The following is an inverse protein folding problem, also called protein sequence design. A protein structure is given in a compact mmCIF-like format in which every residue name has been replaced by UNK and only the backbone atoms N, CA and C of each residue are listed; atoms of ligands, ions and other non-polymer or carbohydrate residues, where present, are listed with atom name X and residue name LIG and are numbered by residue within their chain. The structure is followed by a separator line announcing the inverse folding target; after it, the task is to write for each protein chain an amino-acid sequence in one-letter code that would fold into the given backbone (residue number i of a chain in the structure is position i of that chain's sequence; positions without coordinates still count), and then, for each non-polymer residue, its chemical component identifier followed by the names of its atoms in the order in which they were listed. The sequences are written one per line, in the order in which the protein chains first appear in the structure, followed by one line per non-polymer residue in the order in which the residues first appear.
data_IF_111724402396
#
_entry.id   IF_111724402396
#
_cell.length_a   1.000
_cell.length_b   1.000
_cell.length_c   1.000
_cell.angle_alpha   90.00
_cell.angle_beta   90.00
_cell.angle_gamma   90.00
#
_symmetry.space_group_name_H-M   'P 1'
#
loop_
_entity.id
_entity.type
_entity.pdbx_description
1 polymer ?
#
# COMPACT_ATOMS: atom_id res chain seq x y z
N UNK A 1 -26.92 42.13 -7.11
CA UNK A 1 -27.01 41.24 -5.94
C UNK A 1 -27.08 39.58 -5.90
N UNK A 2 -25.49 39.71 -5.85
CA UNK A 2 -25.25 38.13 -6.20
C UNK A 2 -25.98 36.76 -4.70
N UNK A 3 -26.53 35.98 -5.44
CA UNK A 3 -27.29 35.35 -4.77
C UNK A 3 -26.18 34.44 -3.91
N UNK A 4 -26.33 34.51 -2.62
CA UNK A 4 -25.19 33.90 -1.23
C UNK A 4 -25.07 32.48 -1.49
N UNK A 5 -25.05 31.38 -2.89
CA UNK A 5 -24.66 30.77 -2.83
C UNK A 5 -23.02 29.68 -2.59
N UNK A 6 -23.23 28.58 -2.03
CA UNK A 6 -22.06 27.80 -1.84
C UNK A 6 -20.91 28.07 -2.64
N UNK A 7 -19.40 28.30 -2.36
CA UNK A 7 -18.46 28.58 -3.11
C UNK A 7 -17.99 27.48 -3.56
N UNK A 8 -17.91 27.06 -4.94
CA UNK A 8 -18.13 26.31 -6.48
C UNK A 8 -16.91 25.59 -6.09
N UNK A 9 -15.50 26.71 -5.47
CA UNK A 9 -14.25 25.96 -5.11
C UNK A 9 -14.27 25.00 -4.49
N UNK A 10 -14.90 24.94 -3.59
CA UNK A 10 -14.49 24.07 -2.55
C UNK A 10 -15.14 22.76 -2.87
N UNK A 11 -16.47 22.42 -3.61
CA UNK A 11 -16.73 21.53 -4.50
C UNK A 11 -15.92 21.06 -4.93
N UNK A 12 -15.22 21.83 -6.07
CA UNK A 12 -14.33 21.27 -6.89
C UNK A 12 -12.93 21.01 -6.33
N UNK A 13 -12.32 21.65 -4.98
CA UNK A 13 -11.51 21.19 -4.37
C UNK A 13 -11.34 19.52 -4.01
N UNK A 14 -12.73 19.60 -3.05
CA UNK A 14 -13.13 18.44 -2.30
C UNK A 14 -12.93 16.98 -3.88
N UNK A 15 -13.51 17.10 -4.42
CA UNK A 15 -13.75 16.10 -5.96
C UNK A 15 -12.27 16.11 -6.08
N UNK A 16 -11.29 16.98 -6.25
CA UNK A 16 -10.02 16.88 -6.66
C UNK A 16 -9.13 15.52 -5.44
N UNK A 17 -9.57 16.31 -4.55
CA UNK A 17 -8.74 15.57 -2.83
C UNK A 17 -9.75 14.20 -3.25
N UNK A 18 -10.81 13.64 -3.04
CA UNK A 18 -11.26 12.49 -3.31
C UNK A 18 -10.87 12.25 -4.75
N UNK A 19 -10.50 11.83 -5.65
CA UNK A 19 -9.92 11.42 -6.63
C UNK A 19 -8.26 10.78 -6.24
N UNK A 20 -7.61 12.02 -5.60
CA UNK A 20 -6.17 11.65 -5.06
C UNK A 20 -6.05 10.64 -4.43
N UNK A 21 -7.11 10.67 -3.05
CA UNK A 21 -7.48 9.36 -2.41
C UNK A 21 -7.35 8.63 -2.95
N UNK A 22 -8.38 8.04 -4.03
CA UNK A 22 -8.98 6.95 -5.33
C UNK A 22 -7.56 5.93 -5.83
N UNK A 23 -6.75 7.24 -6.57
CA UNK A 23 -5.85 7.11 -6.74
C UNK A 23 -4.24 6.30 -6.26
N UNK A 24 -4.24 7.15 -5.11
CA UNK A 24 -3.69 6.53 -3.74
C UNK A 24 -3.74 5.13 -3.21
N UNK A 25 -4.97 4.77 -3.28
CA UNK A 25 -5.69 3.44 -2.71
C UNK A 25 -5.35 2.58 -3.89
N UNK A 26 -5.69 2.56 -5.15
CA UNK A 26 -5.08 1.90 -5.99
C UNK A 26 -3.64 2.12 -6.53
N UNK A 27 -2.96 2.68 -5.86
CA UNK A 27 -1.62 2.48 -6.10
C UNK A 27 -1.00 1.89 -4.25
N UNK A 28 -1.54 1.91 -3.36
CA UNK A 28 -1.17 0.65 -2.44
C UNK A 28 -1.70 -0.51 -2.60
N UNK A 29 -2.97 -0.82 -3.22
CA UNK A 29 -3.25 -2.34 -3.73
C UNK A 29 -1.97 -2.57 -4.70
N UNK A 30 -1.73 -1.86 -5.78
CA UNK A 30 -1.07 -2.64 -6.55
C UNK A 30 0.36 -2.70 -5.67
N UNK A 31 0.92 -1.78 -4.96
CA UNK A 31 1.99 -2.22 -4.32
C UNK A 31 1.97 -3.01 -3.54
N UNK A 32 0.81 -3.74 -2.73
CA UNK A 32 0.85 -4.95 -2.02
C UNK A 32 0.98 -6.06 -2.71
N UNK A 33 -0.32 -6.31 -4.49
CA UNK A 33 0.28 -6.92 -5.17
C UNK A 33 1.76 -7.80 -5.23
N UNK A 34 2.75 -6.74 -5.35
CA UNK A 34 3.86 -6.77 -6.06
C UNK A 34 4.68 -7.38 -4.75
N UNK A 35 4.35 -6.99 -3.29
CA UNK A 35 5.02 -7.51 -2.50
C UNK A 35 4.77 -9.00 -2.12
N UNK A 36 3.10 -9.47 -2.77
CA UNK A 36 2.61 -10.91 -2.44
C UNK A 36 3.50 -11.89 -3.23
N UNK A 37 3.46 -11.01 -4.85
CA UNK A 37 4.41 -11.44 -5.72
C UNK A 37 5.85 -12.05 -5.64
N UNK A 38 6.45 -10.63 -4.94
CA UNK A 38 7.73 -10.90 -4.39
C UNK A 38 8.02 -12.20 -3.29
N UNK A 39 7.22 -12.11 -2.37
CA UNK A 39 6.91 -13.10 -1.24
C UNK A 39 7.13 -14.92 -1.90
N UNK A 40 6.27 -14.98 -3.08
CA UNK A 40 5.82 -15.95 -3.18
C UNK A 40 6.90 -16.75 -3.91
N UNK A 41 7.85 -14.97 -4.85
CA UNK A 41 9.19 -15.75 -5.56
C UNK A 41 10.38 -16.12 -4.38
N UNK A 42 10.56 -15.75 -3.34
CA UNK A 42 10.67 -15.89 -2.09
C UNK A 42 11.42 -17.19 -1.60
N UNK A 43 9.67 -17.68 -1.53
CA UNK A 43 9.51 -18.60 -0.95
C UNK A 43 9.84 -20.05 -1.97
N UNK A 44 9.93 -20.07 -3.35
CA UNK A 44 9.98 -20.33 -4.53
C UNK A 44 12.05 -20.47 -4.55
N UNK A 45 12.38 -19.53 -4.06
CA UNK A 45 14.06 -19.13 -4.32
C UNK A 45 14.20 -20.14 -2.93
N UNK A 46 13.83 -20.23 -1.72
CA UNK A 46 13.86 -21.12 -0.48
C UNK A 46 13.81 -22.77 -1.02
N UNK A 47 12.94 -22.96 -1.77
CA UNK A 47 12.58 -24.62 -2.05
C UNK A 47 13.67 -25.02 -2.94
N UNK A 48 13.96 -23.76 -3.79
CA UNK A 48 15.32 -24.48 -4.76
C UNK A 48 16.44 -24.45 -3.70
N UNK A 49 17.04 -24.04 -3.04
CA UNK A 49 17.76 -24.16 -1.46
C UNK A 49 17.68 -25.29 -1.20
N UNK A 50 16.51 -25.52 -0.68
CA UNK A 50 16.29 -26.40 0.17
C UNK A 50 16.16 -28.05 -0.91
N UNK A 51 15.49 -27.88 -2.24
CA UNK A 51 15.99 -28.85 -3.11
C UNK A 51 17.49 -29.52 -3.38
N UNK A 52 18.20 -28.42 -4.07
CA UNK A 52 19.80 -28.08 -3.95
C UNK A 52 20.74 -29.17 -2.64
N UNK A 53 20.38 -28.44 -1.08
CA UNK A 53 20.77 -29.50 -0.18
C UNK A 53 20.25 -30.93 -0.25
N UNK A 54 19.04 -31.58 -0.05
CA UNK A 54 18.22 -32.26 -0.29
C UNK A 54 18.93 -33.18 -1.44
N UNK A 55 19.07 -32.89 -2.37
CA UNK A 55 20.01 -33.66 -3.84
C UNK A 55 21.75 -33.71 -2.92
N UNK A 56 22.00 -32.87 -2.38
CA UNK A 56 23.30 -33.50 -1.59
C UNK A 56 23.43 -33.95 -0.59
N UNK A 57 22.90 -33.97 0.40
CA UNK A 57 22.01 -35.46 1.20
C UNK A 57 21.62 -36.70 0.91
N UNK A 58 20.85 -36.75 -0.42
CA UNK A 58 20.90 -38.29 -0.97
C UNK A 58 21.88 -38.88 -1.66
N UNK A 59 22.73 -37.75 -1.93
CA UNK A 59 23.95 -38.01 -2.84
C UNK A 59 25.10 -38.64 -1.97
N UNK A 60 25.34 -38.06 -0.22
CA UNK A 60 26.20 -38.39 0.62
C UNK A 60 25.62 -39.84 0.97
N UNK A 61 24.41 -39.88 1.27
CA UNK A 61 23.76 -41.34 1.54
C UNK A 61 23.71 -42.50 1.06
N UNK A 62 23.80 -42.02 -0.53
CA UNK A 62 24.53 -43.13 -1.50
C UNK A 62 25.32 -43.99 -1.42
N UNK A 63 26.49 -42.47 -1.29
CA UNK A 63 27.73 -42.51 -1.18
C UNK A 63 28.45 -43.70 0.32
N UNK A 64 27.83 -43.05 1.12
CA UNK A 64 27.68 -44.48 2.14
C UNK A 64 27.30 -45.53 2.34
N UNK A 65 25.86 -46.12 1.65
CA UNK A 65 25.55 -47.24 1.35
C UNK A 65 26.23 -48.18 0.38
N UNK A 66 27.12 -47.80 -0.49
CA UNK A 66 27.69 -48.02 -1.68
C UNK A 66 29.61 -48.64 -0.51
N UNK A 67 29.69 -47.63 -0.31
CA UNK A 67 30.76 -47.96 0.75
C UNK A 67 30.84 -48.97 2.16
N UNK A 68 29.53 -49.22 2.27
CA UNK A 68 29.07 -50.14 3.72
C UNK A 68 29.33 -51.44 2.51
N UNK A 69 28.68 -51.30 1.43
CA UNK A 69 28.45 -53.12 0.64
C UNK A 69 29.82 -53.29 -0.10
N UNK A 70 31.01 -52.67 -0.74
CA UNK A 70 31.77 -52.57 -1.32
C UNK A 70 33.33 -51.98 -1.35
N UNK A 71 33.10 -51.28 -0.64
CA UNK A 71 34.51 -50.77 -0.41
C UNK A 71 34.36 -49.15 -1.08
N UNK A 72 35.41 -48.74 -1.22
CA UNK A 72 35.42 -47.10 -1.56
C UNK A 72 36.43 -47.30 -2.64
N UNK A 73 36.40 -47.73 -3.92
CA UNK A 73 37.63 -47.01 -4.79
C UNK A 73 38.14 -45.56 -5.11
N UNK A 74 39.20 -45.72 -5.19
CA UNK A 74 39.94 -44.36 -5.55
C UNK A 74 39.24 -43.57 -6.82
N UNK A 75 38.94 -44.34 -7.87
CA UNK A 75 37.92 -43.23 -9.35
C UNK A 75 36.44 -43.01 -8.23
N UNK A 76 35.64 -43.36 -7.68
CA UNK A 76 34.97 -43.10 -6.41
C UNK A 76 34.75 -42.09 -5.74
N UNK A 77 36.75 -41.41 -5.27
CA UNK A 77 36.59 -40.84 -4.37
C UNK A 77 37.05 -39.60 -5.32
N UNK A 78 37.42 -39.49 -6.33
CA UNK A 78 37.59 -38.35 -7.04
C UNK A 78 36.33 -38.15 -8.26
N UNK A 79 35.33 -39.21 -8.10
CA UNK A 79 34.11 -38.53 -8.87
C UNK A 79 33.23 -38.19 -7.72
N UNK A 80 33.21 -38.49 -6.31
CA UNK A 80 33.05 -38.00 -5.35
C UNK A 80 33.31 -36.14 -4.91
N UNK A 81 34.47 -35.90 -5.36
CA UNK A 81 35.27 -34.28 -5.05
C UNK A 81 34.37 -33.85 -6.47
N UNK A 82 34.55 -34.23 -7.55
CA UNK A 82 33.88 -33.95 -8.62
C UNK A 82 31.85 -33.13 -8.28
N UNK A 83 31.26 -34.50 -7.81
CA UNK A 83 30.25 -33.79 -7.30
C UNK A 83 29.97 -32.94 -6.45
N UNK A 84 30.98 -33.08 -5.38
CA UNK A 84 30.90 -31.93 -4.13
C UNK A 84 30.86 -31.09 -4.43
N UNK A 85 32.20 -30.43 -5.31
CA UNK A 85 32.20 -28.98 -5.97
C UNK A 85 30.84 -28.93 -6.72
N UNK A 86 30.21 -29.65 -7.46
CA UNK A 86 29.16 -29.37 -8.37
C UNK A 86 27.89 -28.64 -7.53
N UNK A 87 27.46 -29.51 -6.49
CA UNK A 87 26.32 -29.01 -5.35
C UNK A 87 26.80 -28.17 -4.72
N UNK A 88 27.69 -27.75 -4.29
CA UNK A 88 28.43 -26.70 -3.47
C UNK A 88 28.19 -25.38 -4.53
N UNK A 89 28.63 -25.42 -5.74
CA UNK A 89 28.33 -24.41 -6.83
C UNK A 89 26.49 -24.06 -6.99
N UNK A 90 25.76 -25.16 -6.88
CA UNK A 90 24.19 -25.48 -6.99
C UNK A 90 24.45 -24.56 -5.68
N UNK A 91 24.46 -24.74 -4.76
CA UNK A 91 23.64 -24.09 -3.57
C UNK A 91 24.35 -23.14 -3.58
N UNK A 92 25.19 -22.52 -3.91
CA UNK A 92 25.83 -21.18 -4.05
C UNK A 92 25.24 -20.04 -4.74
N UNK A 93 25.06 -20.60 -6.10
CA UNK A 93 24.12 -19.83 -6.68
C UNK A 93 22.14 -19.87 -6.29
N UNK A 94 21.93 -20.86 -5.67
CA UNK A 94 20.17 -21.01 -5.16
C UNK A 94 20.55 -20.03 -3.98
N UNK A 95 21.42 -20.04 -3.31
CA UNK A 95 21.72 -18.85 -2.32
C UNK A 95 21.97 -17.02 -2.69
N UNK A 96 22.16 -17.16 -3.54
CA UNK A 96 22.68 -15.71 -4.35
C UNK A 96 21.15 -15.38 -5.16
N UNK A 97 20.81 -16.16 -5.40
CA UNK A 97 19.56 -15.91 -5.94
C UNK A 97 17.86 -15.75 -4.68
N UNK A 98 18.73 -16.51 -4.15
CA UNK A 98 17.56 -16.04 -3.00
C UNK A 98 17.79 -14.92 -2.13
N UNK A 99 18.75 -14.37 -1.47
CA UNK A 99 19.41 -13.39 -1.19
C UNK A 99 19.17 -12.19 -2.21
N UNK A 100 19.45 -12.10 -3.49
CA UNK A 100 18.77 -11.49 -4.56
C UNK A 100 17.40 -11.03 -4.65
N UNK A 101 16.52 -11.83 -4.32
CA UNK A 101 14.92 -11.86 -4.24
C UNK A 101 14.50 -11.55 -2.80
N UNK A 102 15.03 -11.95 -2.17
CA UNK A 102 14.64 -11.01 -0.25
C UNK A 102 15.17 -9.70 -0.34
N UNK A 103 16.49 -9.01 -0.98
CA UNK A 103 16.32 -7.42 -1.27
C UNK A 103 15.36 -7.36 -1.81
N UNK A 104 14.82 -7.81 -3.05
CA UNK A 104 13.97 -6.72 -3.82
C UNK A 104 12.42 -7.43 -3.10
N UNK A 105 12.04 -7.92 -2.52
CA UNK A 105 11.03 -7.95 -1.46
C UNK A 105 11.03 -7.24 -0.47
N UNK A 106 12.65 -6.64 0.48
CA UNK A 106 12.73 -5.17 1.16
C UNK A 106 12.28 -4.45 0.44
N UNK A 107 12.61 -3.63 -0.48
CA UNK A 107 12.90 -2.50 -1.65
C UNK A 107 10.93 -2.41 -1.99
N UNK A 108 10.20 -3.36 -1.88
CA UNK A 108 9.06 -3.65 -2.48
C UNK A 108 8.22 -3.27 -1.20
N UNK A 109 8.59 -3.85 -0.31
CA UNK A 109 7.79 -3.45 1.21
C UNK A 109 7.86 -2.01 1.83
N UNK A 110 9.41 -1.18 1.26
CA UNK A 110 9.47 -0.32 1.47
C UNK A 110 8.82 0.92 0.37
N UNK A 111 8.84 0.20 -0.57
CA UNK A 111 6.94 1.14 -1.69
C UNK A 111 6.06 1.01 -1.17
N UNK A 112 5.53 -0.04 -1.00
CA UNK A 112 4.55 -0.30 0.10
C UNK A 112 4.35 0.68 1.27
N UNK A 113 5.20 0.72 1.88
CA UNK A 113 4.95 1.44 3.23
C UNK A 113 4.79 3.05 2.57
N UNK A 114 5.83 3.71 1.50
CA UNK A 114 5.79 4.85 1.09
C UNK A 114 4.26 5.61 0.82
N UNK A 115 3.83 4.15 -0.49
CA UNK A 115 2.24 4.48 -0.61
C UNK A 115 1.18 4.49 0.20
N UNK A 116 1.36 3.81 1.39
CA UNK A 116 0.24 3.79 2.44
C UNK A 116 0.38 5.21 3.10
N UNK A 117 1.94 5.63 3.58
CA UNK A 117 2.04 6.83 3.83
C UNK A 117 1.29 8.18 2.91
N UNK A 118 1.20 7.83 1.70
CA UNK A 118 0.92 8.89 0.83
C UNK A 118 -0.83 8.64 0.45
N UNK A 119 -1.06 7.60 0.78
CA UNK A 119 -2.51 7.26 1.28
C UNK A 119 -3.59 8.52 2.49
N UNK A 120 -2.88 8.20 3.64
CA UNK A 120 -2.80 8.51 4.80
C UNK A 120 -2.52 10.29 4.61
N UNK A 121 -1.70 10.69 4.09
CA UNK A 121 -1.89 11.93 3.51
C UNK A 121 -2.82 12.59 2.92
N UNK A 122 -3.59 11.79 1.74
CA UNK A 122 -5.02 12.48 0.67
C UNK A 122 -5.61 12.43 1.75
N UNK A 123 -6.23 11.06 2.81
CA UNK A 123 -7.10 10.75 2.98
C UNK A 123 -7.37 12.16 4.39
N UNK A 124 -5.79 12.88 4.83
CA UNK A 124 -6.22 13.89 6.00
C UNK A 124 -6.50 14.84 5.23
N UNK A 125 -5.96 15.56 3.93
CA UNK A 125 -6.27 16.39 2.89
C UNK A 125 -7.65 16.22 2.56
N UNK A 126 -8.72 15.70 2.22
CA UNK A 126 -9.86 14.73 1.77
C UNK A 126 -10.50 15.37 3.21
N UNK A 127 -10.31 14.79 4.22
CA UNK A 127 -11.08 14.62 5.52
C UNK A 127 -11.38 17.11 5.87
N UNK A 128 -9.67 17.38 5.83
CA UNK A 128 -10.06 18.97 5.52
C UNK A 128 -10.85 19.59 4.79
N UNK A 129 -10.39 19.08 3.44
CA UNK A 129 -11.46 19.58 2.37
C UNK A 129 -12.91 19.58 3.17
N UNK A 130 -13.40 18.38 2.83
CA UNK A 130 -15.16 17.90 3.66
C UNK A 130 -15.10 19.08 5.14
N UNK A 131 -14.60 19.25 5.63
CA UNK A 131 -14.50 19.50 6.81
C UNK A 131 -14.87 21.79 6.47
N UNK A 132 -14.17 21.79 5.61
CA UNK A 132 -13.81 23.32 5.36
C UNK A 132 -15.07 23.49 4.60
N UNK A 133 -16.21 22.78 3.71
CA UNK A 133 -17.17 22.63 2.60
C UNK A 133 -18.54 22.57 3.94
N UNK A 134 -18.30 21.87 4.83
CA UNK A 134 -18.81 21.94 6.27
C UNK A 134 -19.05 22.55 7.05
N UNK A 135 -18.20 23.26 7.49
CA UNK A 135 -17.90 25.05 7.65
C UNK A 135 -18.65 26.24 6.84
N UNK A 136 -18.41 26.01 5.43
CA UNK A 136 -19.02 27.01 4.64
C UNK A 136 -20.88 27.12 4.95
N UNK A 137 -21.19 25.73 4.53
CA UNK A 137 -22.50 25.15 4.33
C UNK A 137 -23.20 25.67 5.98
N UNK A 138 -22.43 25.58 6.75
CA UNK A 138 -23.04 26.17 8.04
C UNK A 138 -22.90 27.74 8.37
N UNK A 139 -21.95 28.17 7.72
CA UNK A 139 -22.25 29.64 7.58
C UNK A 139 -23.17 30.38 6.71
N UNK A 140 -23.48 29.44 5.77
CA UNK A 140 -24.29 30.38 4.45
C UNK A 140 -25.70 29.89 5.20
N UNK A 141 -26.15 28.67 6.53
CA UNK A 141 -27.28 28.85 6.54
C UNK A 141 -27.92 29.71 7.82
N UNK A 142 -26.68 29.99 8.65
CA UNK A 142 -26.42 30.58 9.88
C UNK A 142 -26.96 32.38 8.85
N UNK A 143 -26.19 32.37 8.23
CA UNK A 143 -26.90 33.96 7.73
C UNK A 143 -27.84 34.15 6.92
N UNK A 144 -28.09 33.25 6.18
CA UNK A 144 -29.87 33.15 5.46
C UNK A 144 -30.60 33.14 6.73
N UNK A 145 -30.56 32.07 7.89
CA UNK A 145 -30.95 32.71 9.44
C UNK A 145 -31.62 34.34 9.62
N UNK A 146 -30.02 35.16 9.53
CA UNK A 146 -30.31 36.05 9.72
C UNK A 146 -30.89 36.88 9.76
N UNK A 147 -30.63 37.08 8.02
CA UNK A 147 -31.71 38.16 7.06
C UNK A 147 -32.68 37.54 7.03
N UNK A 148 -33.18 36.61 7.68
CA UNK A 148 -34.75 36.18 7.29
C UNK A 148 -35.48 36.83 8.80
N UNK A 149 -34.67 36.40 9.83
CA UNK A 149 -34.97 36.94 11.46
C UNK A 149 -35.10 38.90 10.87
N UNK A 150 -34.24 39.76 10.43
CA UNK A 150 -33.97 40.74 10.17
C UNK A 150 -35.25 41.37 9.26
N UNK A 151 -35.43 40.77 8.18
CA UNK A 151 -36.49 41.24 7.24
C UNK A 151 -37.93 40.66 7.90
N UNK A 152 -38.38 39.65 9.34
CA UNK A 152 -39.42 39.24 9.83
C UNK A 152 -39.41 40.94 10.56
N UNK A 153 -38.27 40.90 10.94
CA UNK A 153 -38.17 42.33 12.60
C UNK A 153 -38.24 43.60 11.74
N UNK A 154 -37.59 43.95 10.34
CA UNK A 154 -38.47 44.96 9.61
C UNK A 154 -39.72 45.43 9.33
N UNK A 155 -40.59 44.04 9.10
CA UNK A 155 -42.03 43.96 8.76
C UNK A 155 -43.21 44.48 9.93
N UNK A 156 -42.53 43.79 10.68
CA UNK A 156 -43.13 44.05 12.49
C UNK A 156 -43.08 45.17 12.76
N UNK A 157 -41.64 46.00 12.59
CA UNK A 157 -41.50 47.35 12.37
C UNK A 157 -42.53 48.53 11.79
N UNK A 158 -42.35 48.03 10.77
CA UNK A 158 -43.27 48.65 9.06
C UNK A 158 -44.88 48.83 9.50
N UNK A 159 -45.54 47.19 10.07
CA UNK A 159 -46.76 47.17 10.57
C UNK A 159 -46.98 47.97 11.68
N UNK A 160 -46.43 48.07 12.89
CA UNK A 160 -46.42 48.46 13.63
C UNK A 160 -46.72 50.27 13.65
N UNK A 161 -45.53 50.71 12.81
CA UNK A 161 -45.56 51.84 12.44
C UNK A 161 -46.91 52.64 11.82
N UNK A 162 -47.20 51.91 10.96
CA UNK A 162 -48.84 52.07 10.05
C UNK A 162 -49.88 52.06 10.92
N UNK A 163 -49.98 50.96 12.06
CA UNK A 163 -50.96 50.52 13.11
C UNK A 163 -51.12 51.99 13.83
N UNK A 164 -50.05 52.57 14.40
CA UNK A 164 -50.07 53.88 15.01
C UNK A 164 -50.06 55.59 14.28
N UNK A 165 -50.23 55.55 13.13
CA UNK A 165 -50.59 56.66 12.04
C UNK A 165 -51.98 56.33 11.97
N UNK A 166 -52.29 55.53 11.82
CA UNK A 166 -54.44 54.91 11.44
C UNK A 166 -54.95 55.55 12.76
#
# INVERSE_FOLDING_TARGET
MTAGGADPRLGQLEAVRQRRQEDALRALQQQRAQVMAGLRQAEAAQQAVQAALAERAAFIERLRQGASQGGVSVSGLLDAQGWQGAFDARIARANANLATVLDEVARRRAAFDEARRTLLRAQARLDGARELALRERRALRAGAGRREDEAIDEAAARAWHAARHA
#
